data_IF_516567814050
#
_entry.id   IF_516567814050
#
_cell.length_a   1.000
_cell.length_b   1.000
_cell.length_c   1.000
_cell.angle_alpha   90.00
_cell.angle_beta   90.00
_cell.angle_gamma   90.00
#
_symmetry.space_group_name_H-M   'P 1'
#
loop_
_entity.id
_entity.type
_entity.pdbx_description
1 polymer ?
#
# COMPACT_ATOMS: atom_id res chain seq x y z
N UNK A 1 9.68 33.63 16.52
CA UNK A 1 8.29 34.26 15.75
C UNK A 1 8.02 32.30 15.68
N UNK A 2 7.15 32.06 16.81
CA UNK A 2 6.49 30.86 17.05
C UNK A 2 5.91 30.35 16.16
N UNK A 3 5.53 30.08 15.11
CA UNK A 3 4.73 28.86 14.35
C UNK A 3 4.13 27.90 15.36
N UNK A 4 3.11 28.38 15.44
CA UNK A 4 1.88 26.94 16.35
C UNK A 4 1.24 26.71 14.86
N UNK A 5 2.60 25.45 14.17
CA UNK A 5 1.68 24.53 13.36
C UNK A 5 0.51 24.24 14.25
N UNK A 6 -0.81 23.92 14.42
CA UNK A 6 -1.54 22.93 14.83
C UNK A 6 -1.56 22.12 13.60
N UNK A 7 -1.06 21.25 12.81
CA UNK A 7 -0.97 20.36 11.60
C UNK A 7 -1.81 18.78 12.50
N UNK A 8 -2.76 19.38 12.41
CA UNK A 8 -3.30 18.19 12.81
C UNK A 8 -3.27 16.96 11.30
N UNK A 9 -2.29 16.27 11.28
CA UNK A 9 -2.48 15.47 10.25
C UNK A 9 -3.58 14.09 10.55
N UNK A 10 -4.64 14.14 9.07
CA UNK A 10 -6.00 14.15 9.28
C UNK A 10 -6.21 12.73 9.23
N UNK A 11 -5.22 12.26 8.64
CA UNK A 11 -5.54 10.78 7.36
C UNK A 11 -4.11 10.02 6.97
N UNK A 12 -3.49 8.98 7.05
CA UNK A 12 -2.45 7.93 6.26
C UNK A 12 -3.01 7.29 5.53
N UNK A 13 -2.38 6.95 4.47
CA UNK A 13 -2.70 5.19 3.73
C UNK A 13 -1.39 4.60 3.21
N UNK A 14 -0.90 3.79 3.58
CA UNK A 14 -0.34 2.75 2.61
C UNK A 14 -0.69 2.63 1.32
N UNK A 15 0.26 3.07 0.27
CA UNK A 15 -0.22 2.53 -1.15
C UNK A 15 0.95 1.94 -1.56
N UNK A 16 0.96 0.99 -2.66
CA UNK A 16 2.05 0.51 -3.52
C UNK A 16 2.05 1.33 -5.27
N UNK A 17 2.97 1.34 -5.06
CA UNK A 17 3.49 2.75 -5.95
C UNK A 17 4.16 1.64 -7.48
N UNK A 18 3.44 1.10 -8.85
CA UNK A 18 4.36 0.56 -9.97
C UNK A 18 4.94 1.42 -10.48
N UNK A 19 4.83 1.19 -11.80
CA UNK A 19 5.71 2.21 -12.98
C UNK A 19 5.36 3.83 -12.48
N UNK A 20 6.40 4.66 -12.96
CA UNK A 20 6.06 5.98 -13.19
C UNK A 20 4.69 6.37 -12.20
N UNK A 21 4.92 6.14 -11.08
CA UNK A 21 4.12 7.01 -10.24
C UNK A 21 2.09 6.30 -10.21
N UNK A 22 2.49 5.40 -10.59
CA UNK A 22 0.71 4.37 -10.75
C UNK A 22 0.83 3.79 -10.04
N UNK A 23 -0.33 3.81 -9.29
CA UNK A 23 -1.09 3.46 -7.80
C UNK A 23 -1.37 2.30 -8.55
N UNK A 24 -0.55 0.99 -7.80
CA UNK A 24 -1.26 -0.56 -8.17
C UNK A 24 -1.69 -1.23 -6.90
N UNK A 25 -1.78 -0.64 -5.66
CA UNK A 25 -2.65 -1.42 -4.40
C UNK A 25 -2.30 -0.42 -3.34
N UNK A 26 -3.80 -0.26 -3.17
CA UNK A 26 -4.00 0.53 -1.50
C UNK A 26 -3.70 -0.61 -0.26
N UNK A 27 -2.99 -0.42 0.50
CA UNK A 27 -3.12 -0.98 1.67
C UNK A 27 -4.23 -1.01 2.52
N UNK A 28 -5.17 -2.42 3.16
CA UNK A 28 -6.31 -2.12 3.52
C UNK A 28 -5.72 -1.63 5.06
N UNK A 29 -6.14 -1.48 5.66
CA UNK A 29 -6.47 -1.27 7.58
C UNK A 29 -5.08 0.00 7.94
N UNK A 30 -4.55 0.89 6.65
CA UNK A 30 -3.43 1.44 6.84
C UNK A 30 -4.03 3.00 8.22
N UNK A 31 -5.28 3.10 8.47
CA UNK A 31 -5.60 4.06 9.37
C UNK A 31 -5.58 3.73 10.75
N UNK A 32 -4.45 4.20 11.84
CA UNK A 32 -4.64 4.76 12.97
C UNK A 32 -6.15 4.89 13.28
N UNK A 33 -7.03 3.81 14.04
CA UNK A 33 -7.99 4.77 14.75
C UNK A 33 -8.52 5.84 14.10
N UNK A 34 -9.03 5.80 12.86
CA UNK A 34 -10.34 7.15 12.38
C UNK A 34 -11.44 6.83 12.87
N UNK A 35 -11.94 8.52 13.32
CA UNK A 35 -13.44 8.28 13.36
C UNK A 35 -14.37 8.31 12.25
N UNK A 36 -15.55 7.73 12.35
CA UNK A 36 -16.33 7.38 11.44
C UNK A 36 -16.85 8.19 9.88
N UNK A 37 -16.62 9.76 10.42
CA UNK A 37 -16.86 10.55 9.74
C UNK A 37 -15.23 10.85 8.70
N UNK A 38 -13.98 10.50 9.09
CA UNK A 38 -13.01 10.06 8.52
C UNK A 38 -12.70 8.85 7.58
N UNK A 39 -13.26 8.13 8.60
CA UNK A 39 -12.82 6.79 7.60
C UNK A 39 -14.42 7.05 5.83
N UNK A 40 -14.96 7.70 6.48
CA UNK A 40 -16.01 8.37 5.18
C UNK A 40 -15.64 9.29 4.37
N UNK A 41 -14.79 9.95 4.71
CA UNK A 41 -14.08 11.36 3.64
C UNK A 41 -13.05 10.45 3.26
N UNK A 42 -12.27 9.28 3.79
CA UNK A 42 -11.06 9.40 3.10
C UNK A 42 -12.12 7.83 2.27
N UNK A 43 -12.72 6.96 2.24
CA UNK A 43 -13.36 6.41 1.23
C UNK A 43 -13.83 7.39 -0.12
N UNK A 44 -14.07 8.05 0.20
CA UNK A 44 -14.77 9.34 -0.74
C UNK A 44 -13.84 9.87 -1.77
N UNK A 45 -12.00 10.04 -0.89
CA UNK A 45 -10.98 9.89 -1.54
C UNK A 45 -10.66 8.97 -2.45
N UNK A 46 -10.61 8.23 -1.97
CA UNK A 46 -10.26 6.72 -2.92
C UNK A 46 -11.21 6.26 -3.73
N UNK A 47 -12.36 6.99 -3.74
CA UNK A 47 -13.50 6.53 -4.52
C UNK A 47 -13.27 7.61 -5.77
N UNK A 48 -12.87 8.32 -5.55
CA UNK A 48 -12.76 10.07 -6.39
C UNK A 48 -11.84 9.55 -7.56
N UNK A 49 -10.67 8.78 -6.57
CA UNK A 49 -9.42 8.33 -7.59
C UNK A 49 -8.77 9.43 -7.15
N UNK A 50 -8.54 9.82 -6.58
CA UNK A 50 -7.30 11.15 -5.96
C UNK A 50 -5.74 10.54 -5.53
N UNK A 51 -5.85 8.88 -5.40
CA UNK A 51 -4.47 7.72 -5.43
C UNK A 51 -4.13 7.18 -6.42
N UNK A 52 -5.02 7.33 -7.65
CA UNK A 52 -4.65 6.89 -8.78
C UNK A 52 -3.15 7.08 -9.42
N UNK A 53 -2.93 8.10 -8.85
CA UNK A 53 -1.62 8.74 -9.86
C UNK A 53 -0.55 9.47 -8.58
N UNK A 54 0.49 9.20 -8.79
CA UNK A 54 1.39 9.94 -7.54
C UNK A 54 2.61 10.71 -8.25
N UNK A 55 3.59 10.99 -7.59
CA UNK A 55 4.74 11.33 -8.54
C UNK A 55 5.78 10.70 -9.49
N UNK A 56 5.53 10.43 -10.85
CA UNK A 56 6.32 9.84 -11.32
C UNK A 56 7.35 9.25 -10.88
N UNK A 57 8.16 9.83 -10.51
CA UNK A 57 9.56 9.49 -9.44
C UNK A 57 9.43 7.98 -8.30
N UNK A 58 8.41 7.90 -7.97
CA UNK A 58 7.92 6.71 -7.57
C UNK A 58 7.31 5.40 -8.33
N UNK A 59 8.86 4.43 -8.38
CA UNK A 59 8.74 3.32 -9.04
C UNK A 59 9.12 2.09 -8.04
N UNK A 60 8.22 1.25 -7.87
CA UNK A 60 8.07 -0.45 -7.80
C UNK A 60 8.52 0.41 -5.96
N UNK A 61 7.70 0.53 -5.39
CA UNK A 61 7.97 1.88 -3.81
C UNK A 61 6.14 1.33 -2.98
N UNK A 62 6.32 1.49 -1.73
CA UNK A 62 5.52 1.26 -0.74
C UNK A 62 5.83 2.69 -0.05
N UNK A 63 4.71 3.71 -0.66
CA UNK A 63 4.70 4.67 0.16
C UNK A 63 3.65 5.20 1.61
N UNK A 64 3.87 6.41 2.45
CA UNK A 64 2.66 6.45 3.13
C UNK A 64 2.59 7.86 2.55
N UNK A 65 1.18 8.22 2.58
CA UNK A 65 0.50 9.20 1.41
C UNK A 65 -0.03 10.20 3.07
N UNK A 66 0.13 10.87 3.29
CA UNK A 66 -0.23 11.71 4.33
C UNK A 66 -1.28 12.70 3.91
N UNK A 67 -2.54 12.84 4.75
CA UNK A 67 -3.62 13.84 4.00
C UNK A 67 -3.87 14.71 5.33
N UNK A 68 -4.37 16.22 4.99
CA UNK A 68 -4.91 17.06 6.06
C UNK A 68 -6.36 17.55 5.00
N UNK A 69 -6.97 17.81 6.10
CA UNK A 69 -8.46 18.61 5.42
C UNK A 69 -7.89 19.95 5.55
N UNK A 70 -8.59 21.07 4.86
CA UNK A 70 -8.22 22.38 5.20
C UNK A 70 -9.31 22.73 5.86
N UNK A 71 -9.37 23.76 6.72
CA UNK A 71 -10.37 23.86 7.82
C UNK A 71 -11.57 25.03 6.85
N UNK A 72 -10.35 25.97 5.23
CA UNK A 72 -10.90 26.83 4.69
C UNK A 72 -11.34 26.48 3.47
N UNK A 73 -11.20 25.70 3.26
CA UNK A 73 -11.59 24.78 1.66
C UNK A 73 -11.94 23.47 1.90
N UNK A 74 -13.15 23.47 1.52
CA UNK A 74 -13.81 21.76 1.52
C UNK A 74 -13.32 20.92 0.98
N UNK A 75 -11.61 20.18 1.11
CA UNK A 75 -11.47 19.27 0.39
C UNK A 75 -10.18 18.53 1.37
N UNK A 76 -10.01 17.30 1.28
CA UNK A 76 -8.70 16.78 1.88
C UNK A 76 -7.81 16.54 0.62
N UNK A 77 -6.43 17.44 0.89
CA UNK A 77 -5.27 17.02 -0.04
C UNK A 77 -4.46 16.12 0.78
N UNK A 78 -3.27 15.91 -0.21
CA UNK A 78 -2.22 15.60 -0.22
C UNK A 78 -1.16 16.64 0.19
N UNK A 79 -0.82 16.06 1.65
CA UNK A 79 0.20 17.02 1.98
C UNK A 79 1.61 16.55 1.77
N UNK A 80 2.05 15.50 2.02
CA UNK A 80 3.10 14.82 1.89
C UNK A 80 3.03 13.02 1.39
N UNK A 81 4.52 12.80 0.86
CA UNK A 81 4.35 11.91 0.92
C UNK A 81 5.42 11.30 1.29
N UNK A 82 6.01 9.89 2.23
CA UNK A 82 7.03 9.46 2.85
C UNK A 82 7.34 8.41 2.25
N UNK A 83 8.66 7.58 1.57
CA UNK A 83 8.38 6.60 1.47
C UNK A 83 8.81 5.28 2.13
N UNK A 84 8.45 4.25 2.51
CA UNK A 84 8.73 3.47 3.34
C UNK A 84 9.54 2.30 3.21
N UNK A 85 9.20 1.96 2.03
CA UNK A 85 10.38 0.61 1.13
C UNK A 85 10.33 0.85 -0.15
N UNK A 86 11.49 0.76 -0.97
CA UNK A 86 11.74 0.47 -2.25
C UNK A 86 12.22 -0.85 -2.92
N UNK A 87 11.74 -1.52 -3.97
CA UNK A 87 11.87 -2.66 -4.45
C UNK A 87 11.07 -3.59 -4.35
N UNK A 88 9.64 -3.08 -3.75
CA UNK A 88 8.36 -3.69 -3.02
C UNK A 88 8.01 -4.92 -3.47
N UNK A 89 7.79 -4.99 -5.14
CA UNK A 89 7.44 -6.24 -5.86
C UNK A 89 8.50 -6.97 -5.37
N UNK A 90 10.04 -6.98 -5.36
CA UNK A 90 10.89 -7.93 -5.20
C UNK A 90 10.97 -8.09 -3.85
N UNK A 91 10.95 -7.85 -2.88
CA UNK A 91 10.63 -8.07 -1.60
C UNK A 91 9.27 -8.58 -1.30
N UNK A 92 8.16 -8.49 -1.84
CA UNK A 92 7.33 -9.52 -1.41
C UNK A 92 7.17 -10.65 -2.24
N UNK A 93 7.80 -10.85 -3.54
CA UNK A 93 7.98 -12.10 -3.83
C UNK A 93 9.10 -12.96 -3.27
N UNK A 94 10.46 -12.12 -2.20
CA UNK A 94 11.30 -13.05 -1.96
C UNK A 94 10.29 -13.47 -0.65
N UNK A 95 9.56 -13.17 0.12
CA UNK A 95 8.65 -13.41 1.41
C UNK A 95 7.79 -14.53 0.99
N UNK A 96 6.74 -14.33 0.21
CA UNK A 96 6.18 -15.46 -0.70
C UNK A 96 6.96 -16.81 -0.81
N UNK A 97 8.22 -16.37 -1.81
CA UNK A 97 8.73 -17.33 -1.90
C UNK A 97 9.56 -18.08 -0.38
N UNK A 98 9.84 -18.04 0.33
CA UNK A 98 10.64 -17.96 1.87
C UNK A 98 9.41 -18.95 2.27
N UNK A 99 8.30 -18.35 1.94
CA UNK A 99 6.83 -19.25 2.75
C UNK A 99 6.34 -20.73 2.29
N UNK A 100 7.07 -20.17 0.45
CA UNK A 100 6.47 -21.55 -0.03
C UNK A 100 7.57 -22.70 0.02
N UNK A 101 8.43 -21.99 0.57
CA UNK A 101 9.87 -22.91 0.87
C UNK A 101 9.84 -23.78 2.42
N UNK A 102 8.84 -23.17 2.84
CA UNK A 102 8.99 -23.20 4.46
C UNK A 102 8.04 -24.91 4.59
N UNK A 103 8.01 -25.79 5.17
CA UNK A 103 6.91 -27.15 4.80
C UNK A 103 5.82 -25.98 5.40
N UNK A 104 4.87 -26.15 4.68
CA UNK A 104 3.43 -25.96 4.54
C UNK A 104 2.65 -27.30 5.82
N UNK A 105 2.68 -27.25 6.60
CA UNK A 105 2.69 -27.83 7.67
C UNK A 105 1.28 -28.31 7.71
N UNK A 106 0.34 -27.33 7.22
CA UNK A 106 -1.21 -27.33 7.57
C UNK A 106 -1.73 -26.77 6.19
N UNK A 107 -3.27 -27.33 5.70
CA UNK A 107 -3.99 -26.64 4.83
C UNK A 107 -3.89 -24.90 5.00
N UNK A 108 -4.15 -24.68 5.81
CA UNK A 108 -4.53 -23.25 6.03
C UNK A 108 -3.14 -22.56 5.72
N UNK A 109 -1.88 -22.72 5.93
CA UNK A 109 -0.62 -21.85 5.36
C UNK A 109 -0.58 -22.43 3.41
N UNK A 110 -1.37 -23.46 2.81
CA UNK A 110 -1.43 -23.83 1.60
C UNK A 110 -2.38 -21.75 1.32
N UNK A 111 -3.73 -22.12 1.97
CA UNK A 111 -4.83 -21.18 1.63
C UNK A 111 -4.37 -19.25 1.50
N UNK A 112 -3.66 -19.47 3.03
CA UNK A 112 -2.74 -18.40 3.15
C UNK A 112 -1.56 -17.85 1.93
N UNK A 113 -0.78 -19.16 1.55
CA UNK A 113 0.25 -18.44 0.83
C UNK A 113 -0.55 -18.14 -0.18
N UNK A 114 -1.05 -19.10 -1.10
CA UNK A 114 -2.18 -18.92 -2.28
C UNK A 114 -2.67 -17.50 -2.19
N UNK A 115 -3.57 -17.23 -1.08
CA UNK A 115 -4.25 -15.55 -1.38
C UNK A 115 -3.03 -14.60 -1.50
N UNK A 116 -1.62 -14.49 -0.93
CA UNK A 116 -0.44 -14.03 -1.51
C UNK A 116 -0.36 -13.84 -2.29
N UNK A 117 0.03 -14.74 -3.28
CA UNK A 117 -0.03 -15.09 -4.53
C UNK A 117 -0.59 -14.08 -5.76
N UNK A 118 -1.98 -14.71 -5.24
CA UNK A 118 -3.03 -14.36 -6.08
C UNK A 118 -3.16 -12.58 -5.87
N UNK A 119 -3.08 -12.30 -4.45
CA UNK A 119 -2.98 -11.05 -4.00
C UNK A 119 -1.78 -10.23 -4.69
N UNK A 120 -0.35 -10.77 -4.88
CA UNK A 120 0.69 -9.92 -5.64
C UNK A 120 0.30 -9.99 -7.33
N UNK A 121 -0.24 -10.96 -7.54
CA UNK A 121 -0.60 -11.21 -9.51
C UNK A 121 -1.23 -9.67 -10.08
N UNK A 122 -2.28 -9.99 -9.30
CA UNK A 122 -3.51 -8.58 -9.14
C UNK A 122 -3.02 -7.59 -8.89
N UNK A 123 -1.81 -7.56 -8.12
CA UNK A 123 -1.43 -6.01 -8.06
C UNK A 123 -0.62 -5.66 -8.99
N UNK A 124 0.62 -6.28 -10.00
CA UNK A 124 1.32 -6.16 -10.67
C UNK A 124 0.52 -7.02 -11.84
N UNK A 125 -0.35 -7.57 -12.36
CA UNK A 125 -1.04 -7.80 -13.45
C UNK A 125 -0.21 -8.93 -14.02
N UNK A 126 0.41 -9.93 -13.59
CA UNK A 126 1.37 -10.62 -13.59
C UNK A 126 1.53 -11.91 -12.85
N UNK A 127 2.02 -12.89 -13.87
CA UNK A 127 2.07 -14.36 -13.08
C UNK A 127 3.22 -14.38 -11.80
N UNK A 128 2.65 -15.03 -10.95
CA UNK A 128 4.11 -15.21 -10.21
C UNK A 128 5.20 -16.44 -10.06
N UNK A 129 6.16 -15.91 -9.77
CA UNK A 129 7.52 -16.46 -10.17
C UNK A 129 8.08 -16.71 -9.18
N UNK A 130 8.77 -17.99 -8.59
CA UNK A 130 9.09 -18.18 -7.41
C UNK A 130 10.76 -17.32 -7.47
N UNK A 131 11.63 -16.69 -6.53
CA UNK A 131 12.86 -16.01 -6.81
C UNK A 131 13.69 -17.34 -6.85
N UNK A 132 13.26 -18.80 -6.43
CA UNK A 132 14.76 -19.51 -6.45
C UNK A 132 13.68 -20.58 -6.63
N UNK A 133 14.16 -22.10 -7.42
CA UNK A 133 13.58 -23.58 -7.36
C UNK A 133 13.40 -24.00 -6.03
N UNK A 134 11.96 -24.44 -5.92
CA UNK A 134 11.53 -24.87 -4.87
C UNK A 134 11.31 -26.36 -4.89
N UNK A 135 12.12 -26.93 -4.07
CA UNK A 135 12.98 -28.09 -4.74
C UNK A 135 11.92 -29.44 -4.04
N UNK A 136 10.09 -29.20 -3.64
CA UNK A 136 9.11 -29.99 -3.17
C UNK A 136 7.98 -29.93 -4.18
N UNK A 137 7.98 -29.40 -5.47
CA UNK A 137 6.57 -30.03 -6.02
C UNK A 137 6.90 -31.28 -6.43
#
# INVERSE_FOLDING_TARGET
MTTNTNQSALAYVRVVVGNEGKVVHICPNTLYHPSLEEKTELQHILDNGALQQLDPKYNDVQVLVLFQKDKEQPGIQIVNTILVQEGFKEFWRERITQKLEGSSNSLRDEVYINDRINHWEECYNENFVPTRKISNL
#
